data_IF_617324044887
#
_entry.id   IF_617324044887
#
_cell.length_a   1.000
_cell.length_b   1.000
_cell.length_c   1.000
_cell.angle_alpha   90.00
_cell.angle_beta   90.00
_cell.angle_gamma   90.00
#
_symmetry.space_group_name_H-M   'P 1'
#
loop_
_entity.id
_entity.type
_entity.pdbx_description
1 polymer ?
#
# COMPACT_ATOMS: atom_id res chain seq x y z
N UNK A 1 7.95 8.69 3.19
CA UNK A 1 6.88 7.86 3.43
C UNK A 1 6.84 6.87 2.29
N UNK A 2 6.61 5.58 2.21
CA UNK A 2 6.59 4.85 1.07
C UNK A 2 5.51 4.05 1.26
N UNK A 3 4.43 3.88 0.29
CA UNK A 3 3.31 3.01 -0.03
C UNK A 3 3.36 1.95 -0.42
N UNK A 4 2.41 0.82 -0.24
CA UNK A 4 2.92 -0.71 -0.72
C UNK A 4 1.58 -1.24 -0.51
N UNK A 5 0.97 -1.01 -2.31
CA UNK A 5 -0.61 -1.26 -2.81
C UNK A 5 -0.37 -3.32 -2.96
N UNK A 6 -1.48 -3.68 -2.26
CA UNK A 6 -1.14 -5.54 -2.18
C UNK A 6 -0.34 -6.15 -1.88
N UNK A 7 0.40 -5.27 -0.17
CA UNK A 7 1.09 -6.01 -0.06
C UNK A 7 1.56 -7.24 0.74
N UNK A 8 -0.07 -8.10 0.47
CA UNK A 8 -0.25 -9.25 1.19
C UNK A 8 0.24 -9.57 2.49
N UNK A 9 0.97 -10.66 2.94
CA UNK A 9 1.26 -10.45 4.40
C UNK A 9 2.77 -9.70 4.49
N UNK A 10 3.16 -8.94 3.91
CA UNK A 10 4.51 -8.32 3.88
C UNK A 10 5.77 -8.70 3.40
N UNK A 11 6.26 -10.31 2.98
CA UNK A 11 6.81 -11.03 2.70
C UNK A 11 7.86 -10.40 1.43
N UNK A 12 7.31 -10.29 0.31
CA UNK A 12 7.51 -9.82 -0.79
C UNK A 12 8.34 -8.30 -0.57
N UNK A 13 7.57 -7.32 -0.02
CA UNK A 13 8.24 -6.39 0.89
C UNK A 13 9.90 -6.13 1.46
N UNK A 14 9.65 -7.11 2.57
CA UNK A 14 10.93 -7.18 3.36
C UNK A 14 11.68 -8.01 2.64
N UNK A 15 11.87 -8.83 1.61
CA UNK A 15 12.64 -9.77 0.98
C UNK A 15 13.14 -8.95 -0.04
N UNK A 16 13.11 -8.03 -1.12
CA UNK A 16 12.73 -7.62 -2.23
C UNK A 16 13.03 -5.88 -2.37
N UNK A 17 11.97 -5.55 -1.66
CA UNK A 17 11.61 -3.88 -1.74
C UNK A 17 12.60 -3.36 -0.66
N UNK A 18 12.66 -3.39 0.72
CA UNK A 18 13.04 -3.03 1.80
C UNK A 18 14.57 -2.55 1.57
N UNK A 19 15.66 -4.20 1.26
CA UNK A 19 16.88 -3.94 1.12
C UNK A 19 17.26 -2.81 0.04
N UNK A 20 16.54 -2.21 -1.03
CA UNK A 20 16.72 -1.22 -2.00
C UNK A 20 16.57 -0.05 -1.47
N UNK A 21 15.58 0.20 -0.50
CA UNK A 21 15.19 1.35 0.32
C UNK A 21 16.59 1.96 1.48
N UNK A 22 16.83 2.99 1.03
CA UNK A 22 18.08 3.21 1.61
C UNK A 22 17.47 4.33 2.48
N UNK A 23 16.43 5.60 2.60
CA UNK A 23 16.52 6.26 3.88
C UNK A 23 14.90 6.18 4.15
N UNK A 24 14.12 4.86 3.94
CA UNK A 24 12.35 4.32 4.20
C UNK A 24 12.49 4.56 5.73
N UNK A 25 11.93 4.98 6.15
CA UNK A 25 11.13 5.04 7.87
C UNK A 25 10.12 5.01 8.06
N UNK A 26 9.06 4.36 7.05
CA UNK A 26 7.44 4.48 7.13
C UNK A 26 7.31 4.26 5.39
N UNK A 27 6.25 3.01 5.78
CA UNK A 27 5.45 2.21 5.00
C UNK A 27 4.23 2.12 5.06
N UNK A 28 3.19 2.57 4.15
CA UNK A 28 2.17 1.90 4.32
C UNK A 28 1.58 0.79 3.73
N UNK A 29 1.70 -0.31 4.39
CA UNK A 29 1.36 -0.96 3.78
C UNK A 29 -0.65 -1.20 3.39
N UNK A 30 -0.97 -1.59 2.48
CA UNK A 30 -2.30 -1.90 2.38
C UNK A 30 -2.77 -2.98 1.57
N UNK A 31 -3.46 -3.95 2.11
CA UNK A 31 -4.05 -4.77 1.19
C UNK A 31 -5.44 -5.75 2.00
N UNK A 32 -6.03 -6.86 1.24
CA UNK A 32 -7.13 -6.85 1.71
C UNK A 32 -7.13 -8.49 1.21
N UNK A 33 -7.60 -9.45 2.17
CA UNK A 33 -8.05 -9.11 3.77
C UNK A 33 -7.45 -8.99 4.72
N UNK A 34 -8.60 -8.41 5.66
CA UNK A 34 -7.55 -7.43 6.93
C UNK A 34 -6.56 -8.41 7.83
N UNK A 35 -6.63 -9.80 7.62
CA UNK A 35 -5.99 -10.57 8.47
C UNK A 35 -4.81 -10.70 7.77
N UNK A 36 -4.19 -10.01 6.66
CA UNK A 36 -2.74 -10.21 6.01
C UNK A 36 -2.02 -9.19 6.52
N UNK A 37 -3.10 -7.98 6.97
CA UNK A 37 -2.05 -6.92 7.46
C UNK A 37 -1.79 -7.07 9.04
N UNK A 38 -2.93 -7.87 10.00
CA UNK A 38 -2.52 -8.19 10.90
C UNK A 38 -1.30 -9.20 11.30
N UNK A 39 -1.44 -10.17 10.15
CA UNK A 39 -0.37 -11.09 10.00
C UNK A 39 1.16 -10.17 9.54
N UNK A 40 1.48 -9.68 8.91
CA UNK A 40 2.17 -8.61 8.56
C UNK A 40 2.60 -7.74 9.75
N UNK A 41 1.91 -7.40 10.81
CA UNK A 41 2.08 -6.71 11.92
C UNK A 41 2.60 -7.31 12.93
N UNK A 42 2.16 -8.91 12.93
CA UNK A 42 3.38 -9.65 13.95
C UNK A 42 4.60 -10.21 13.70
N UNK A 43 4.48 -10.25 12.07
CA UNK A 43 5.76 -11.26 11.76
C UNK A 43 6.73 -10.50 10.74
N UNK A 44 6.59 -9.05 10.63
CA UNK A 44 7.32 -8.02 9.83
C UNK A 44 7.53 -7.21 10.15
N UNK A 45 7.84 -6.85 11.93
CA UNK A 45 7.64 -5.55 11.89
C UNK A 45 10.06 -5.57 12.37
N UNK A 46 10.27 -4.37 12.14
CA UNK A 46 11.24 -4.10 11.89
C UNK A 46 11.64 -2.94 12.90
N UNK A 47 12.34 -3.04 13.56
CA UNK A 47 13.13 -1.63 14.66
C UNK A 47 13.07 -0.40 13.83
N UNK A 48 13.57 -0.43 12.65
CA UNK A 48 13.60 0.91 11.98
C UNK A 48 12.95 1.42 10.68
N UNK A 49 11.68 0.76 10.54
CA UNK A 49 10.42 0.74 9.75
C UNK A 49 9.09 0.60 10.02
N UNK A 50 8.47 1.96 10.80
CA UNK A 50 6.82 1.89 11.23
C UNK A 50 6.37 1.51 9.82
N UNK A 51 5.22 0.26 10.46
CA UNK A 51 3.94 0.10 9.01
C UNK A 51 3.14 0.64 9.81
N UNK A 52 2.57 1.76 9.25
CA UNK A 52 1.00 2.54 9.22
C UNK A 52 0.46 1.41 8.46
N UNK A 53 -0.59 0.90 8.65
CA UNK A 53 -1.33 -0.23 8.29
C UNK A 53 -2.78 0.14 7.78
N UNK A 54 -3.15 0.29 6.63
CA UNK A 54 -4.28 0.93 6.31
C UNK A 54 -5.45 -0.32 5.44
N UNK A 55 -6.60 -0.72 5.83
CA UNK A 55 -7.38 -1.83 5.21
C UNK A 55 -7.67 -0.66 4.00
N UNK A 56 -7.73 -1.86 2.79
CA UNK A 56 -8.49 -0.89 1.52
C UNK A 56 -9.57 -1.54 1.64
N UNK A 57 -11.02 -1.45 1.81
CA UNK A 57 -12.37 -2.18 1.61
C UNK A 57 -12.37 -1.81 -0.42
N UNK A 58 -12.34 -2.97 -0.53
CA UNK A 58 -12.32 -3.52 -2.33
C UNK A 58 -13.13 -2.45 -3.34
N UNK A 59 -12.38 -1.26 -4.07
CA UNK A 59 -12.76 -0.66 -4.37
C UNK A 59 -12.64 1.03 -4.33
N UNK A 60 -12.23 1.26 -2.88
CA UNK A 60 -12.14 2.53 -1.98
C UNK A 60 -11.10 2.53 -1.72
N UNK A 61 -9.70 3.49 -3.21
CA UNK A 61 -8.56 3.86 -2.95
C UNK A 61 -8.23 5.17 -2.03
N UNK A 62 -9.69 6.00 -2.11
CA UNK A 62 -9.69 7.45 -1.53
C UNK A 62 -9.70 7.45 -0.12
N UNK A 63 -9.57 6.34 0.55
CA UNK A 63 -9.02 6.22 2.12
C UNK A 63 -7.70 6.06 2.23
N UNK A 64 -6.77 5.80 1.47
CA UNK A 64 -5.65 6.13 1.20
C UNK A 64 -4.86 7.38 1.80
N UNK A 65 -5.81 8.46 0.65
CA UNK A 65 -5.06 9.78 0.16
C UNK A 65 -5.77 10.65 1.15
N UNK A 66 -7.21 10.01 2.31
CA UNK A 66 -7.47 11.12 3.06
C UNK A 66 -6.55 10.76 4.24
N UNK A 67 -5.97 9.36 4.74
CA UNK A 67 -5.17 10.00 6.13
C UNK A 67 -3.20 10.28 5.39
N UNK A 68 -3.20 10.08 4.29
CA UNK A 68 -2.09 10.81 3.76
C UNK A 68 -1.49 11.26 2.80
N UNK A 69 -1.15 12.90 2.95
CA UNK A 69 -0.92 14.38 1.77
C UNK A 69 0.07 13.29 1.00
N UNK A 70 0.94 12.92 1.23
CA UNK A 70 1.84 12.40 0.21
C UNK A 70 2.67 11.17 0.09
N UNK A 71 3.44 10.36 -0.47
CA UNK A 71 4.43 9.16 -0.83
C UNK A 71 5.74 9.37 -2.11
N UNK A 72 6.75 8.93 -1.08
CA UNK A 72 7.79 9.37 -2.08
C UNK A 72 7.58 8.01 -2.95
N UNK A 73 7.56 6.93 -3.08
CA UNK A 73 7.34 6.09 -4.51
C UNK A 73 6.21 4.95 -3.62
N UNK A 74 5.95 4.75 -4.44
CA UNK A 74 4.52 3.46 -4.74
C UNK A 74 4.80 2.60 -4.91
N UNK A 75 4.53 1.48 -4.39
CA UNK A 75 4.26 -0.26 -4.33
C UNK A 75 3.34 -0.65 -5.00
N UNK A 76 3.42 -1.77 -6.46
CA UNK A 76 1.83 -1.69 -6.55
C UNK A 76 1.71 -3.58 -6.67
N UNK A 77 1.09 -3.96 -6.06
CA UNK A 77 1.09 -5.74 -6.54
C UNK A 77 0.16 -5.41 -8.19
N UNK A 78 0.81 -5.97 -9.27
CA UNK A 78 -0.14 -5.99 -10.21
C UNK A 78 -1.21 -6.97 -10.27
N UNK A 79 -1.54 -8.26 -9.14
CA UNK A 79 -2.58 -9.17 -9.12
C UNK A 79 -3.42 -8.50 -7.85
N UNK A 80 -3.27 -7.14 -7.49
CA UNK A 80 -4.09 -7.01 -6.15
C UNK A 80 -5.30 -6.13 -7.09
N UNK A 81 -6.89 -5.94 -6.86
CA UNK A 81 -7.77 -5.72 -7.59
C UNK A 81 -7.77 -4.13 -7.43
N UNK A 82 -6.88 -3.64 -7.93
CA UNK A 82 -6.95 -1.53 -7.57
C UNK A 82 -8.31 -1.25 -8.86
N UNK A 83 -9.79 -1.50 -8.38
CA UNK A 83 -10.60 -0.03 -8.81
C UNK A 83 -9.75 1.27 -8.91
N UNK A 84 -8.71 1.71 -9.49
CA UNK A 84 -8.81 3.02 -9.98
C UNK A 84 -9.80 3.75 -10.57
N UNK A 85 -11.18 4.25 -9.83
CA UNK A 85 -12.03 5.05 -10.72
C UNK A 85 -10.99 6.15 -10.94
N UNK A 86 -9.85 6.00 -11.87
CA UNK A 86 -9.50 7.57 -12.00
C UNK A 86 -11.01 8.55 -13.41
N UNK A 87 -11.01 9.41 -12.34
CA UNK A 87 -12.43 10.04 -12.31
C UNK A 87 -12.18 10.32 -14.05
N UNK A 88 -13.33 9.61 -15.20
CA UNK A 88 -13.42 10.04 -16.16
C UNK A 88 -14.44 11.08 -16.25
N UNK A 89 -13.70 12.23 -16.01
CA UNK A 89 -14.26 13.31 -16.52
C UNK A 89 -13.17 13.83 -17.99
N UNK A 90 -13.57 12.55 -18.75
CA UNK A 90 -13.21 12.85 -20.19
C UNK A 90 -14.55 12.97 -20.89
N UNK A 91 -15.05 14.62 -21.65
CA UNK A 91 -16.87 14.48 -22.31
C UNK A 91 -16.63 13.13 -23.13
N UNK A 92 -17.13 12.35 -23.37
CA UNK A 92 -17.84 11.52 -24.04
C UNK A 92 -18.29 12.53 -25.55
N UNK A 93 -17.66 13.09 -26.40
CA UNK A 93 -17.69 12.88 -27.67
C UNK A 93 -18.09 12.73 -28.64
N UNK A 94 -19.92 12.61 -28.46
CA UNK A 94 -20.69 11.71 -29.73
C UNK A 94 -20.20 11.35 -31.16
#
# INVERSE_FOLDING_TARGET
MHLDVGCGPANIFQEHVRPRLRTCRRVVPVDHPPYMLEYATINCRHPEVTFDLIFIKQGDPQHILDLHDSFDRIFVCPHFPLRLELDQGLPQRL
#
